data_IF_947820425031
#
_entry.id   IF_947820425031
#
_cell.length_a   1.000
_cell.length_b   1.000
_cell.length_c   1.000
_cell.angle_alpha   90.00
_cell.angle_beta   90.00
_cell.angle_gamma   90.00
#
_symmetry.space_group_name_H-M   'P 1'
#
loop_
_entity.id
_entity.type
_entity.pdbx_description
1 polymer ?
#
# COMPACT_ATOMS: atom_id res chain seq x y z
N UNK A 1 12.63 26.01 -18.26
CA UNK A 1 11.49 26.61 -17.79
C UNK A 1 11.73 25.92 -15.85
N UNK A 2 11.46 26.66 -14.99
CA UNK A 2 11.67 25.96 -13.57
C UNK A 2 10.11 25.77 -13.04
N UNK A 3 9.85 24.72 -12.29
CA UNK A 3 8.81 25.18 -11.87
C UNK A 3 8.79 25.14 -9.78
N UNK A 4 7.43 25.24 -9.72
CA UNK A 4 7.84 25.57 -8.05
C UNK A 4 8.18 24.63 -7.17
N UNK A 5 8.14 23.28 -7.57
CA UNK A 5 8.33 22.32 -7.14
C UNK A 5 7.45 21.68 -6.00
N UNK A 6 7.98 20.65 -5.60
CA UNK A 6 7.03 19.94 -5.11
C UNK A 6 7.99 19.19 -4.01
N UNK A 7 7.64 18.56 -2.30
CA UNK A 7 8.37 17.99 -1.73
C UNK A 7 8.18 16.51 -2.07
N UNK A 8 7.28 16.17 -2.76
CA UNK A 8 7.14 14.64 -3.12
C UNK A 8 5.67 14.25 -2.69
N UNK A 9 5.31 13.19 -3.07
CA UNK A 9 3.93 12.52 -2.55
C UNK A 9 3.86 13.06 -1.06
N UNK A 10 2.76 13.57 -0.93
CA UNK A 10 2.11 13.73 0.30
C UNK A 10 1.60 12.52 0.97
N UNK A 11 0.68 11.70 0.50
CA UNK A 11 0.02 10.38 0.68
C UNK A 11 -0.86 9.81 -0.43
N UNK A 12 -0.71 8.39 -0.30
CA UNK A 12 -1.49 7.64 -1.40
C UNK A 12 -3.01 7.28 -0.97
N UNK A 13 -4.17 7.10 -1.65
CA UNK A 13 -5.32 7.46 -1.23
C UNK A 13 -5.93 5.99 -2.04
N UNK A 14 -6.22 4.94 -1.13
CA UNK A 14 -7.26 4.06 -2.15
C UNK A 14 -8.44 3.29 -1.47
N UNK A 15 -9.15 3.22 -2.50
CA UNK A 15 -10.42 2.98 -2.69
C UNK A 15 -10.70 1.39 -1.50
N UNK A 16 -11.17 1.06 -0.58
CA UNK A 16 -11.17 -0.23 -0.49
C UNK A 16 -13.16 -0.64 0.05
N UNK A 17 -13.09 -2.03 -0.44
CA UNK A 17 -14.25 -2.36 0.20
C UNK A 17 -15.09 -2.31 1.64
N UNK A 18 -14.23 -2.49 2.53
CA UNK A 18 -14.09 -3.03 3.95
C UNK A 18 -12.95 -2.05 4.91
N UNK A 19 -13.60 -1.09 5.03
CA UNK A 19 -12.97 0.08 5.44
C UNK A 19 -12.10 -0.73 7.29
N UNK A 20 -12.54 -1.00 8.05
CA UNK A 20 -12.68 -1.81 9.22
C UNK A 20 -11.42 -2.58 9.08
N UNK A 21 -12.10 -3.51 8.08
CA UNK A 21 -10.95 -4.83 7.44
C UNK A 21 -9.59 -4.19 6.84
N UNK A 22 -9.54 -3.14 6.20
CA UNK A 22 -7.93 -2.45 5.49
C UNK A 22 -7.53 -1.95 6.43
N UNK A 23 -8.09 -0.86 7.18
CA UNK A 23 -7.61 -0.27 8.42
C UNK A 23 -6.56 -1.25 9.65
N UNK A 24 -7.32 -2.01 9.56
CA UNK A 24 -6.36 -3.63 10.74
C UNK A 24 -5.27 -3.91 9.72
N UNK A 25 -5.47 -4.57 8.64
CA UNK A 25 -4.45 -5.23 8.05
C UNK A 25 -2.81 -4.19 7.70
N UNK A 26 -3.71 -2.95 7.31
CA UNK A 26 -2.33 -1.73 6.88
C UNK A 26 -1.92 -1.58 8.54
N UNK A 27 -2.27 -0.93 9.47
CA UNK A 27 -2.33 -0.98 10.64
C UNK A 27 -0.65 -2.10 11.11
N UNK A 28 -1.42 -3.49 10.99
CA UNK A 28 -0.51 -4.64 11.23
C UNK A 28 0.52 -4.55 10.72
N UNK A 29 0.35 -4.26 8.63
CA UNK A 29 1.52 -4.34 8.31
C UNK A 29 2.86 -3.50 8.42
N UNK A 30 2.20 -2.53 8.97
CA UNK A 30 3.30 -1.35 8.56
C UNK A 30 3.31 -0.58 9.86
N UNK A 31 3.13 -1.47 11.06
CA UNK A 31 3.14 -1.11 12.40
C UNK A 31 3.12 0.53 12.93
N UNK A 32 1.42 1.11 11.96
CA UNK A 32 1.03 2.62 11.91
C UNK A 32 0.14 2.83 13.08
N UNK A 33 -0.12 4.08 12.72
CA UNK A 33 -1.02 4.75 13.97
C UNK A 33 -2.55 5.44 13.44
N UNK A 34 -3.47 5.67 13.62
CA UNK A 34 -4.59 6.13 12.71
C UNK A 34 -3.96 7.67 12.79
N UNK A 35 -3.72 8.32 12.15
CA UNK A 35 -3.53 10.35 12.19
C UNK A 35 -4.93 11.00 11.85
N UNK A 36 -6.17 10.33 10.97
CA UNK A 36 -6.89 11.17 10.91
C UNK A 36 -8.27 10.03 10.35
N UNK A 37 -9.58 10.27 10.53
CA UNK A 37 -10.28 9.87 10.33
C UNK A 37 -12.26 10.58 9.98
N UNK A 38 -12.80 10.20 9.12
CA UNK A 38 -13.84 11.01 8.96
C UNK A 38 -15.14 9.83 8.69
N UNK A 39 -16.27 10.14 8.68
CA UNK A 39 -17.78 9.22 7.94
C UNK A 39 -18.59 10.62 7.67
N UNK A 40 -18.61 10.84 6.27
CA UNK A 40 -19.11 11.74 5.68
C UNK A 40 -20.75 11.07 4.92
N UNK A 41 -20.91 10.25 5.77
CA UNK A 41 -22.45 9.10 5.02
C UNK A 41 -21.51 7.91 4.48
N UNK A 42 -22.00 8.70 3.23
CA UNK A 42 -21.75 7.59 1.47
C UNK A 42 -20.17 7.73 1.30
N UNK A 43 -19.50 8.32 1.79
CA UNK A 43 -17.76 8.36 1.89
C UNK A 43 -17.41 8.51 3.57
N UNK A 44 -16.57 7.58 3.66
CA UNK A 44 -15.55 7.60 4.77
C UNK A 44 -14.11 7.20 4.35
N UNK A 45 -13.35 7.70 5.28
CA UNK A 45 -12.22 7.41 4.95
C UNK A 45 -11.10 7.81 6.72
N UNK A 46 -9.77 6.85 6.40
CA UNK A 46 -8.93 7.00 7.75
C UNK A 46 -7.67 6.95 6.75
N UNK A 47 -6.67 7.66 7.71
CA UNK A 47 -5.19 7.86 7.12
C UNK A 47 -4.72 7.29 7.90
N UNK A 48 -4.09 6.27 7.26
CA UNK A 48 -2.90 5.23 8.77
C UNK A 48 -1.41 5.87 8.16
N UNK A 49 -0.79 6.28 9.04
CA UNK A 49 0.61 6.94 9.15
C UNK A 49 1.66 6.11 9.93
N UNK A 50 2.21 5.71 9.23
CA UNK A 50 3.82 4.98 9.64
C UNK A 50 5.17 5.61 9.23
N UNK A 51 5.41 6.66 9.07
CA UNK A 51 6.40 7.71 8.61
C UNK A 51 7.47 7.00 7.94
N UNK A 52 8.09 6.82 6.78
CA UNK A 52 7.57 8.33 6.05
C UNK A 52 6.75 7.94 5.21
N UNK A 53 5.50 7.09 5.26
CA UNK A 53 4.43 6.34 4.52
C UNK A 53 2.90 7.17 5.41
N UNK A 54 2.13 7.56 4.45
CA UNK A 54 0.82 8.33 4.36
C UNK A 54 -0.25 7.10 4.01
N UNK A 55 -1.34 6.63 4.40
CA UNK A 55 -1.82 5.76 3.43
C UNK A 55 -3.67 6.34 3.67
N UNK A 56 -4.14 6.82 3.01
CA UNK A 56 -5.85 6.83 3.01
C UNK A 56 -6.36 5.83 2.41
N UNK A 57 -7.38 5.30 3.19
CA UNK A 57 -7.97 4.36 3.14
C UNK A 57 -9.69 5.27 3.07
N UNK A 58 -10.65 4.60 1.78
CA UNK A 58 -11.11 4.85 2.00
C UNK A 58 -12.62 4.10 1.33
N UNK A 59 -14.20 4.52 1.50
CA UNK A 59 -15.15 3.84 1.01
C UNK A 59 -16.16 4.90 0.56
N UNK A 60 -16.73 4.26 -0.25
CA UNK A 60 -17.48 5.08 -1.44
C UNK A 60 -18.77 4.36 -1.41
N UNK A 61 -20.25 4.71 -1.01
CA UNK A 61 -21.27 3.89 -1.11
C UNK A 61 -21.64 3.57 -2.58
N UNK A 62 -21.10 3.71 -3.75
CA UNK A 62 -21.32 3.43 -4.95
C UNK A 62 -20.42 2.86 -5.32
N UNK A 63 -19.87 2.43 -4.24
CA UNK A 63 -18.72 0.91 -5.25
C UNK A 63 -19.44 -0.10 -5.45
N UNK A 64 -19.06 -0.68 -6.46
CA UNK A 64 -19.78 -1.95 -7.33
C UNK A 64 -19.85 -3.23 -5.87
N UNK A 65 -20.96 -3.98 -5.99
CA UNK A 65 -20.62 -4.80 -4.87
C UNK A 65 -19.75 -6.12 -5.49
N UNK A 66 -18.94 -6.49 -4.47
CA UNK A 66 -17.66 -7.53 -5.05
C UNK A 66 -16.48 -7.28 -6.08
N UNK A 67 -16.67 -5.23 -6.12
CA UNK A 67 -15.49 -4.98 -6.82
C UNK A 67 -14.17 -5.60 -6.35
N UNK A 68 -13.07 -5.51 -7.38
CA UNK A 68 -11.96 -5.94 -6.65
C UNK A 68 -10.86 -5.03 -7.65
N UNK A 69 -9.44 -4.65 -7.06
CA UNK A 69 -8.56 -4.20 -7.74
C UNK A 69 -8.12 -5.16 -8.96
N UNK A 70 -7.86 -4.01 -10.13
CA UNK A 70 -7.19 -5.03 -11.53
C UNK A 70 -6.16 -4.27 -11.90
N UNK A 71 -5.19 -4.25 -11.68
CA UNK A 71 -3.65 -3.69 -12.34
C UNK A 71 -3.97 -2.93 -13.48
N UNK A 72 -4.63 -4.27 -14.70
CA UNK A 72 -4.75 -3.96 -15.84
C UNK A 72 -6.06 -3.13 -16.63
N UNK A 73 -6.30 -2.34 -15.66
CA UNK A 73 -7.41 -1.21 -15.61
C UNK A 73 -6.52 -0.04 -15.89
N UNK A 74 -6.69 0.86 -16.61
CA UNK A 74 -5.95 2.38 -16.46
C UNK A 74 -6.48 3.01 -15.21
N UNK A 75 -5.32 3.48 -14.67
CA UNK A 75 -5.02 3.86 -13.38
C UNK A 75 -3.85 3.55 -12.54
N UNK A 76 -4.15 3.03 -11.34
CA UNK A 76 -2.91 2.46 -10.57
C UNK A 76 -2.79 1.01 -11.10
N UNK A 77 -1.19 0.37 -11.41
CA UNK A 77 -0.68 -0.70 -11.56
C UNK A 77 -0.65 -1.37 -10.16
N UNK A 78 0.88 -0.60 -9.45
CA UNK A 78 0.75 -0.95 -8.25
C UNK A 78 1.65 0.43 -6.87
N UNK A 79 1.48 -0.06 -5.99
CA UNK A 79 2.51 0.84 -4.79
C UNK A 79 3.93 0.34 -4.81
N UNK A 80 4.63 0.87 -4.80
CA UNK A 80 5.97 0.06 -4.51
C UNK A 80 6.98 1.24 -3.02
N UNK A 81 7.05 0.35 -1.85
CA UNK A 81 7.62 1.09 -0.77
C UNK A 81 9.18 0.96 -1.09
N UNK A 82 10.06 1.99 -0.87
CA UNK A 82 11.47 1.34 -0.96
C UNK A 82 11.85 0.91 0.25
N UNK A 83 12.85 0.28 0.12
CA UNK A 83 13.58 -0.57 1.67
C UNK A 83 14.84 -0.45 1.11
N UNK A 84 15.94 -0.19 2.45
CA UNK A 84 17.17 0.03 2.18
C UNK A 84 17.63 -1.15 1.00
N UNK A 85 17.92 -2.53 1.33
CA UNK A 85 18.80 -3.30 0.93
C UNK A 85 18.13 -4.73 0.66
N UNK A 86 18.59 -5.48 0.28
CA UNK A 86 18.12 -7.00 0.16
C UNK A 86 17.80 -7.49 1.06
N UNK A 87 18.77 -7.31 2.36
CA UNK A 87 18.34 -7.50 3.93
C UNK A 87 16.79 -7.06 4.75
N UNK A 88 16.90 -5.97 4.11
CA UNK A 88 15.41 -5.48 4.72
C UNK A 88 14.36 -6.01 3.69
N UNK A 89 14.24 -6.68 2.49
CA UNK A 89 13.45 -7.44 2.06
C UNK A 89 13.01 -8.50 2.11
N UNK A 90 14.19 -9.22 2.92
CA UNK A 90 14.01 -10.21 3.42
C UNK A 90 13.47 -10.88 4.49
N UNK A 91 13.81 -9.80 5.67
CA UNK A 91 13.14 -9.37 6.45
C UNK A 91 11.88 -9.09 6.21
N UNK A 92 11.24 -8.11 4.94
CA UNK A 92 9.97 -8.31 5.04
C UNK A 92 8.91 -9.13 4.44
N UNK A 93 9.76 -10.10 3.79
CA UNK A 93 9.04 -11.47 3.33
C UNK A 93 8.75 -12.34 4.74
N UNK A 94 9.71 -12.53 5.59
CA UNK A 94 9.62 -13.20 7.33
C UNK A 94 8.11 -12.45 7.78
N UNK A 95 7.90 -10.88 7.84
CA UNK A 95 7.18 -10.25 8.60
C UNK A 95 5.50 -10.30 7.71
N UNK A 96 5.86 -10.83 6.55
CA UNK A 96 4.38 -11.34 5.43
C UNK A 96 4.04 -12.61 5.75
N UNK A 97 5.16 -13.81 5.85
CA UNK A 97 4.92 -14.67 6.39
C UNK A 97 4.21 -15.53 7.74
N UNK A 98 4.59 -14.31 8.73
CA UNK A 98 4.20 -14.06 10.24
C UNK A 98 2.31 -13.51 10.24
N UNK A 99 2.40 -12.81 9.72
CA UNK A 99 0.77 -12.15 9.50
C UNK A 99 0.15 -13.00 8.04
N UNK A 100 0.55 -13.91 7.51
CA UNK A 100 -0.43 -14.70 6.95
C UNK A 100 -0.69 -14.66 5.68
N UNK A 101 0.47 -12.88 4.90
CA UNK A 101 -0.17 -12.86 3.63
C UNK A 101 1.11 -13.30 2.78
N UNK A 102 0.20 -14.06 1.36
CA UNK A 102 0.79 -14.32 1.05
C UNK A 102 1.68 -13.54 -0.28
N UNK A 103 2.83 -13.46 -0.64
CA UNK A 103 3.66 -12.89 -1.46
C UNK A 103 4.68 -13.73 -2.33
N UNK A 104 5.28 -12.73 -3.31
CA UNK A 104 5.99 -13.52 -4.33
C UNK A 104 7.23 -14.14 -3.73
N UNK A 105 8.22 -14.78 -4.07
CA UNK A 105 10.17 -14.93 -3.95
C UNK A 105 10.26 -13.29 -3.69
N UNK A 106 11.29 -13.39 -2.76
CA UNK A 106 12.08 -11.82 -3.28
C UNK A 106 13.08 -12.03 -4.78
N UNK A 107 12.93 -11.31 -5.62
CA UNK A 107 13.48 -11.33 -7.10
C UNK A 107 13.98 -10.56 -7.23
N UNK A 108 15.55 -10.57 -7.42
CA UNK A 108 16.41 -9.82 -8.55
C UNK A 108 16.12 -9.39 -9.95
N UNK A 109 16.15 -7.77 -10.29
CA UNK A 109 16.18 -7.72 -11.85
C UNK A 109 16.59 -6.57 -12.01
N UNK A 110 17.03 -5.87 -13.45
CA UNK A 110 18.09 -5.19 -13.37
C UNK A 110 18.11 -3.59 -12.96
N UNK A 111 16.83 -3.41 -12.50
CA UNK A 111 16.58 -2.26 -12.41
C UNK A 111 16.28 -1.88 -10.50
N UNK A 112 16.53 -2.95 -9.95
CA UNK A 112 16.27 -3.47 -8.22
C UNK A 112 15.66 -4.74 -7.94
N UNK A 113 15.27 -4.87 -7.11
CA UNK A 113 15.31 -6.19 -6.04
C UNK A 113 13.53 -5.85 -5.50
N UNK A 114 13.03 -7.16 -6.03
CA UNK A 114 11.32 -6.62 -5.40
C UNK A 114 10.77 -8.12 -4.96
N UNK A 115 9.70 -7.61 -3.67
CA UNK A 115 8.91 -8.72 -3.24
C UNK A 115 7.70 -7.89 -3.26
N UNK A 116 6.44 -8.78 -4.24
CA UNK A 116 5.29 -8.53 -4.41
C UNK A 116 4.09 -9.30 -3.61
N UNK A 117 2.86 -8.57 -3.30
CA UNK A 117 1.90 -8.95 -2.39
C UNK A 117 0.69 -8.58 -2.56
N UNK A 118 -0.52 -8.63 -1.88
CA UNK A 118 -1.77 -8.16 -2.23
C UNK A 118 -2.39 -7.79 -1.21
N UNK A 119 -3.04 -6.51 -1.08
CA UNK A 119 -3.80 -5.97 0.39
C UNK A 119 -5.11 -6.68 0.65
N UNK A 120 -6.13 -6.40 0.98
CA UNK A 120 -7.19 -7.58 1.22
C UNK A 120 -8.45 -7.13 -0.33
N UNK A 121 -8.46 -6.13 -1.05
CA UNK A 121 -8.93 -6.03 -2.04
C UNK A 121 -8.01 -6.34 -3.16
N UNK A 122 -6.92 -7.29 -3.40
CA UNK A 122 -6.43 -7.44 -4.10
C UNK A 122 -5.45 -6.36 -4.31
N UNK A 123 -5.29 -5.16 -4.39
CA UNK A 123 -4.31 -4.13 -5.06
C UNK A 123 -2.95 -4.38 -4.85
N UNK A 124 -2.22 -4.19 -5.84
CA UNK A 124 -0.69 -5.23 -5.91
C UNK A 124 -0.01 -3.67 -4.95
N UNK A 125 1.00 -4.47 -4.12
CA UNK A 125 1.58 -3.45 -3.53
C UNK A 125 3.03 -4.76 -3.57
N UNK A 126 4.40 -3.67 -3.72
CA UNK A 126 5.56 -4.61 -3.36
C UNK A 126 6.83 -3.48 -2.58
N UNK A 127 7.56 -4.33 -1.78
CA UNK A 127 8.88 -3.69 -1.57
C UNK A 127 9.97 -3.21 -1.99
N UNK A 128 10.73 -2.12 -2.43
CA UNK A 128 11.69 -2.55 -3.48
C UNK A 128 12.56 -1.92 -3.24
N UNK A 129 13.74 -2.73 -3.21
CA UNK A 129 15.43 -2.13 -3.07
C UNK A 129 16.21 -1.67 -4.50
N UNK A 130 16.83 -0.87 -4.36
CA UNK A 130 17.33 -0.51 -5.73
C UNK A 130 18.50 -0.90 -5.73
N UNK A 131 19.56 -1.15 -6.75
CA UNK A 131 20.61 -1.90 -7.01
C UNK A 131 21.42 -1.39 -6.06
N UNK A 132 22.38 -2.04 -5.44
CA UNK A 132 23.36 -1.09 -4.51
C UNK A 132 24.70 -1.89 -4.89
#
# INVERSE_FOLDING_TARGET
>A
MSTPGTEGVSHTALTVTDLDASVAWYLRLLDGTILWQEDQGDHKFVLVFAPPLAIGLHTHAKTPDGDAFDERRVGLDHISFQVENRAALDAWAKRLDELDVAHSPVTEAPYGTVLVFRDPDNIQLEFFALPG
#
